data_IF_288116257833
#
_entry.id   IF_288116257833
#
_cell.length_a   1.000
_cell.length_b   1.000
_cell.length_c   1.000
_cell.angle_alpha   90.00
_cell.angle_beta   90.00
_cell.angle_gamma   90.00
#
_symmetry.space_group_name_H-M   'P 1'
#
loop_
_entity.id
_entity.type
_entity.pdbx_description
1 polymer ?
#
# COMPACT_ATOMS: atom_id res chain seq x y z
N UNK A 1 25.29 -14.89 8.57
CA UNK A 1 25.09 -14.59 7.48
C UNK A 1 25.65 -15.70 6.72
N UNK A 2 25.02 -15.83 5.44
CA UNK A 2 25.46 -17.30 4.76
C UNK A 2 26.46 -17.13 3.80
N UNK A 3 27.02 -16.03 3.44
CA UNK A 3 28.31 -15.64 2.89
C UNK A 3 29.76 -15.10 3.71
N UNK A 4 29.89 -15.91 5.34
CA UNK A 4 30.76 -16.04 6.09
C UNK A 4 31.41 -14.40 6.55
N UNK A 5 31.20 -13.20 5.76
CA UNK A 5 31.57 -11.74 5.56
C UNK A 5 30.50 -10.83 6.88
N UNK A 6 31.11 -9.50 7.11
CA UNK A 6 30.77 -9.40 7.73
C UNK A 6 29.86 -7.69 7.21
N UNK A 7 28.86 -7.44 7.46
CA UNK A 7 27.78 -6.58 7.13
C UNK A 7 28.43 -5.14 6.83
N UNK A 8 29.69 -4.58 7.78
CA UNK A 8 30.40 -3.78 7.44
C UNK A 8 30.96 -3.78 6.21
N UNK A 9 31.72 -5.02 6.32
CA UNK A 9 32.39 -5.23 4.80
C UNK A 9 31.78 -5.23 3.59
N UNK A 10 30.77 -6.30 3.76
CA UNK A 10 29.43 -6.10 2.17
C UNK A 10 29.06 -4.93 2.01
N UNK A 11 28.53 -3.88 2.67
CA UNK A 11 29.03 -2.69 2.31
C UNK A 11 29.88 -1.69 2.21
N UNK A 12 30.90 -1.62 2.67
CA UNK A 12 31.73 -0.60 1.97
C UNK A 12 32.21 -1.31 0.69
N UNK A 13 32.70 -2.52 0.17
CA UNK A 13 33.44 -3.14 -1.04
C UNK A 13 31.91 -3.05 -1.74
N UNK A 14 30.63 -3.70 -1.92
CA UNK A 14 29.73 -3.96 -2.44
C UNK A 14 28.79 -3.06 -2.42
N UNK A 15 28.74 -1.69 -2.45
CA UNK A 15 27.44 -0.73 -1.77
C UNK A 15 26.52 -1.04 -3.34
N UNK A 16 27.23 -0.12 -4.56
CA UNK A 16 26.47 0.08 -5.53
C UNK A 16 25.78 -1.74 -5.71
N UNK A 17 26.85 -2.42 -5.51
CA UNK A 17 25.75 -3.63 -6.03
C UNK A 17 24.38 -4.56 -5.23
N UNK A 18 24.77 -3.92 -3.98
CA UNK A 18 23.33 -3.81 -2.98
C UNK A 18 22.28 -3.05 -3.18
N UNK A 19 22.81 -1.92 -3.69
CA UNK A 19 21.59 -0.57 -4.22
C UNK A 19 20.66 -1.01 -5.19
N UNK A 20 21.82 -1.49 -6.39
CA UNK A 20 21.50 -2.14 -7.81
C UNK A 20 20.66 -3.17 -7.61
N UNK A 21 20.72 -4.13 -6.64
CA UNK A 21 20.13 -5.47 -6.23
C UNK A 21 19.08 -5.30 -6.02
N UNK A 22 18.22 -4.86 -5.11
CA UNK A 22 17.30 -4.00 -4.32
C UNK A 22 16.22 -3.76 -5.04
N UNK A 23 16.82 -2.80 -6.11
CA UNK A 23 16.10 -1.98 -6.75
C UNK A 23 15.75 -3.42 -8.50
N UNK A 24 16.59 -4.37 -8.43
CA UNK A 24 16.09 -5.46 -9.71
C UNK A 24 15.17 -6.58 -8.75
N UNK A 25 15.72 -6.71 -7.58
CA UNK A 25 14.73 -7.60 -6.87
C UNK A 25 13.14 -7.38 -7.00
N UNK A 26 13.18 -6.21 -6.84
CA UNK A 26 11.64 -5.30 -6.78
C UNK A 26 10.88 -5.03 -7.83
N UNK A 27 11.91 -4.88 -8.76
CA UNK A 27 11.52 -4.87 -10.09
C UNK A 27 10.79 -6.39 -10.74
N UNK A 28 11.46 -7.42 -10.48
CA UNK A 28 10.93 -8.54 -10.80
C UNK A 28 9.58 -9.27 -10.22
N UNK A 29 9.63 -8.72 -9.01
CA UNK A 29 8.68 -8.88 -7.93
C UNK A 29 7.78 -8.50 -8.69
N UNK A 30 7.81 -6.35 -8.99
CA UNK A 30 6.58 -6.38 -9.53
C UNK A 30 5.77 -6.42 -10.83
N UNK A 31 6.87 -6.85 -11.78
CA UNK A 31 6.55 -7.35 -12.62
C UNK A 31 5.85 -8.82 -12.62
N UNK A 32 6.11 -9.71 -11.78
CA UNK A 32 5.59 -10.94 -11.58
C UNK A 32 3.96 -10.50 -11.33
N UNK A 33 3.97 -9.59 -10.04
CA UNK A 33 2.68 -9.45 -9.47
C UNK A 33 1.94 -7.97 -10.24
N UNK A 34 2.58 -7.11 -11.57
CA UNK A 34 1.47 -7.02 -12.83
C UNK A 34 0.71 -8.35 -13.57
N UNK A 35 1.67 -9.13 -13.98
CA UNK A 35 1.15 -10.62 -14.85
C UNK A 35 0.16 -10.87 -14.17
N UNK A 36 0.25 -11.32 -12.73
CA UNK A 36 -0.77 -11.79 -12.03
C UNK A 36 -2.19 -11.55 -12.27
N UNK A 37 -2.14 -9.75 -11.79
CA UNK A 37 -3.12 -8.92 -11.51
C UNK A 37 -3.58 -9.07 -12.87
N UNK A 38 -3.22 -9.04 -13.78
CA UNK A 38 -3.70 -8.90 -15.42
C UNK A 38 -5.03 -10.12 -16.41
N UNK A 39 -4.06 -11.05 -15.53
CA UNK A 39 -4.62 -12.05 -15.81
C UNK A 39 -5.98 -12.38 -15.28
N UNK A 40 -6.26 -11.72 -14.06
CA UNK A 40 -7.83 -11.68 -13.56
C UNK A 40 -7.97 -13.00 -12.35
N UNK A 41 -6.77 -13.62 -12.51
CA UNK A 41 -6.85 -14.49 -11.16
C UNK A 41 -6.63 -14.65 -9.88
N UNK A 42 -5.81 -13.30 -9.45
CA UNK A 42 -5.11 -12.98 -8.51
C UNK A 42 -5.63 -11.71 -8.15
N UNK A 43 -6.83 -11.92 -6.69
CA UNK A 43 -7.63 -10.97 -6.23
C UNK A 43 -6.49 -9.85 -5.27
N UNK A 44 -5.35 -10.38 -4.77
CA UNK A 44 -4.26 -9.52 -4.18
C UNK A 44 -3.71 -9.19 -4.79
N UNK A 45 -2.77 -9.21 -6.24
CA UNK A 45 -2.19 -8.93 -6.85
C UNK A 45 -2.88 -7.39 -7.54
N UNK A 46 -4.43 -7.77 -7.82
CA UNK A 46 -4.82 -6.68 -8.16
C UNK A 46 -5.39 -5.55 -7.18
N UNK A 47 -5.73 -5.59 -5.58
CA UNK A 47 -5.76 -4.99 -5.12
C UNK A 47 -4.81 -4.31 -4.87
N UNK A 48 -3.17 -4.70 -4.81
CA UNK A 48 -2.28 -4.40 -4.22
C UNK A 48 -1.98 -3.08 -5.52
N UNK A 49 -2.02 -3.77 -6.79
CA UNK A 49 -2.28 -2.12 -7.80
C UNK A 49 -2.50 -1.27 -7.73
N UNK A 50 -4.31 -1.55 -7.33
CA UNK A 50 -4.97 -0.24 -7.34
C UNK A 50 -4.48 0.32 -5.83
N UNK A 51 -4.46 -0.48 -4.61
CA UNK A 51 -3.77 0.65 -4.04
C UNK A 51 -2.91 1.07 -4.28
N UNK A 52 -1.66 0.80 -4.69
CA UNK A 52 -0.04 1.08 -4.59
C UNK A 52 0.56 1.94 -5.57
N UNK A 53 -0.33 1.78 -7.13
CA UNK A 53 -0.34 2.59 -8.33
C UNK A 53 -1.29 3.11 -8.60
N UNK A 54 -2.57 2.60 -8.53
CA UNK A 54 -3.57 3.45 -8.98
C UNK A 54 -3.73 4.34 -8.21
N UNK A 55 -3.37 4.62 -7.19
CA UNK A 55 -3.60 5.75 -5.67
C UNK A 55 -5.05 5.57 -4.85
N UNK A 56 -5.86 4.12 -5.88
CA UNK A 56 -6.89 4.02 -5.05
C UNK A 56 -6.57 3.69 -3.29
N UNK A 57 -7.24 4.83 -2.77
CA UNK A 57 -7.49 4.75 -1.03
C UNK A 57 -8.65 4.93 -1.06
N UNK A 58 -9.22 4.47 0.47
CA UNK A 58 -10.16 4.73 0.82
C UNK A 58 -9.91 6.35 1.52
N UNK A 59 -11.43 7.08 1.10
CA UNK A 59 -11.61 8.42 1.72
C UNK A 59 -12.16 7.83 3.31
N UNK A 60 -11.44 8.00 4.43
CA UNK A 60 -12.01 8.33 5.45
C UNK A 60 -13.23 9.72 5.54
N UNK A 61 -14.09 9.41 5.87
CA UNK A 61 -15.16 10.27 5.84
C UNK A 61 -14.93 11.18 6.64
N UNK A 62 -14.21 12.52 6.13
CA UNK A 62 -13.80 13.60 6.73
C UNK A 62 -14.54 14.50 7.94
N UNK A 63 -13.86 14.06 9.05
CA UNK A 63 -14.13 14.70 10.00
C UNK A 63 -15.68 15.39 10.18
N UNK A 64 -16.51 14.47 10.41
CA UNK A 64 -17.75 15.00 11.12
C UNK A 64 -17.50 14.50 12.39
N UNK A 65 -16.99 15.57 12.93
CA UNK A 65 -17.05 16.08 14.43
C UNK A 65 -17.81 14.77 14.93
N UNK A 66 -17.68 13.81 16.05
CA UNK A 66 -18.40 13.31 17.16
C UNK A 66 -19.64 13.78 17.46
N UNK A 67 -20.33 14.64 16.74
CA UNK A 67 -21.67 15.18 16.51
C UNK A 67 -22.81 14.50 16.97
N UNK A 68 -23.72 14.21 18.08
CA UNK A 68 -24.69 13.27 18.03
C UNK A 68 -25.71 14.05 17.03
N UNK A 69 -25.90 13.45 15.77
CA UNK A 69 -26.68 13.59 14.70
C UNK A 69 -28.35 14.28 16.00
N UNK A 70 -28.36 15.08 15.71
CA UNK A 70 -29.85 16.27 16.29
C UNK A 70 -30.59 15.95 15.66
N UNK A 71 -31.79 14.91 15.37
CA UNK A 71 -32.75 14.66 14.55
C UNK A 71 -34.35 15.70 15.28
N UNK A 72 -33.84 16.95 15.28
CA UNK A 72 -35.35 17.86 15.93
C UNK A 72 -36.61 17.09 15.26
N UNK A 73 -37.31 16.30 15.84
CA UNK A 73 -38.25 15.77 15.49
C UNK A 73 -39.54 17.27 15.93
N UNK A 74 -39.76 17.79 14.87
CA UNK A 74 -40.60 18.95 15.29
C UNK A 74 -41.49 18.29 15.00
N UNK A 75 -42.10 17.86 16.22
CA UNK A 75 -43.89 17.80 16.35
C UNK A 75 -44.72 18.76 16.38
N UNK A 76 -45.36 18.89 15.31
CA UNK A 76 -46.35 20.26 15.55
C UNK A 76 -47.27 20.72 16.36
N UNK A 77 -47.59 21.09 17.34
CA UNK A 77 -48.71 21.54 18.22
C UNK A 77 -48.95 22.64 17.88
N UNK A 78 -50.06 22.96 17.12
CA UNK A 78 -50.86 24.22 17.26
C UNK A 78 -51.45 24.23 18.95
N UNK A 79 -51.49 25.37 19.36
CA UNK A 79 -52.60 25.58 20.44
C UNK A 79 -54.08 25.19 20.21
#
# INVERSE_FOLDING_TARGET
>A
THLGISPGTLRKYYRRELDTGIVAANMAVAGTLFKLATKGENVTAMIFWLKCRAHWHEKDADGGADQPIVVNIYNGLPN
#
